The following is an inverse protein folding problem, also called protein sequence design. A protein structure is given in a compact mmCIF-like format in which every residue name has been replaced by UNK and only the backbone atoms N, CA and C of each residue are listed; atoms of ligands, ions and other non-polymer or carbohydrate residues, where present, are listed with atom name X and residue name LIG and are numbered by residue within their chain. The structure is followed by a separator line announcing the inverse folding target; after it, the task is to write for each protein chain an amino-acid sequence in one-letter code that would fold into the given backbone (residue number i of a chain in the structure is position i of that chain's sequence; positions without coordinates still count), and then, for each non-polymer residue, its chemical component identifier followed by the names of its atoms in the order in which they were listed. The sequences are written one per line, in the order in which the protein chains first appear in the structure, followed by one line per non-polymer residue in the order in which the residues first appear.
data_IF_412775752182
#
_entry.id   IF_412775752182
#
_cell.length_a   1.000
_cell.length_b   1.000
_cell.length_c   1.000
_cell.angle_alpha   90.00
_cell.angle_beta   90.00
_cell.angle_gamma   90.00
#
_symmetry.space_group_name_H-M   'P 1'
#
loop_
_entity.id
_entity.type
_entity.pdbx_description
1 polymer ?
#
# COMPACT_ATOMS: atom_id res chain seq x y z
N UNK A 1 1.64 -20.74 37.51
CA UNK A 1 2.77 -19.96 36.33
C UNK A 1 2.66 -19.71 35.36
N UNK A 2 2.08 -18.55 35.14
CA UNK A 2 2.68 -18.28 33.32
C UNK A 2 1.65 -16.59 33.13
N UNK A 3 1.51 -16.01 34.30
CA UNK A 3 0.56 -14.88 33.79
C UNK A 3 1.29 -13.49 34.86
N UNK A 4 2.31 -13.43 34.64
CA UNK A 4 3.42 -11.84 35.64
C UNK A 4 4.33 -12.13 34.36
N UNK A 5 4.23 -10.94 33.41
CA UNK A 5 5.10 -10.17 32.58
C UNK A 5 4.96 -9.12 31.44
N UNK A 6 3.44 -9.43 31.12
CA UNK A 6 2.98 -8.45 30.01
C UNK A 6 2.14 -7.62 30.60
N UNK A 7 1.21 -6.55 31.14
CA UNK A 7 0.94 -5.39 31.47
C UNK A 7 0.65 -5.24 30.58
N UNK A 8 0.04 -5.70 29.34
CA UNK A 8 -1.02 -4.93 28.58
C UNK A 8 -2.54 -5.94 28.21
N UNK A 9 -3.08 -4.76 28.75
CA UNK A 9 -4.72 -4.89 28.36
C UNK A 9 -4.57 -5.46 27.25
N UNK A 10 -4.27 -6.30 26.43
CA UNK A 10 -4.95 -7.39 25.27
C UNK A 10 -6.40 -7.07 24.75
N UNK A 11 -7.42 -6.00 24.41
CA UNK A 11 -8.58 -6.08 23.91
C UNK A 11 -7.57 -6.57 22.47
N UNK A 12 -8.56 -7.72 22.56
CA UNK A 12 -8.13 -8.41 21.25
C UNK A 12 -9.91 -8.77 20.57
N UNK A 13 -9.82 -7.63 19.39
CA UNK A 13 -11.01 -7.62 18.50
C UNK A 13 -11.00 -8.36 17.15
N UNK A 14 -12.25 -9.26 17.45
CA UNK A 14 -12.88 -10.23 17.00
C UNK A 14 -12.43 -10.99 15.73
N UNK A 15 -11.51 -10.07 15.06
CA UNK A 15 -10.75 -10.16 13.63
C UNK A 15 -9.36 -9.55 13.27
N UNK A 16 -8.25 -10.41 14.48
CA UNK A 16 -7.43 -9.80 14.69
C UNK A 16 -6.53 -10.44 13.08
N UNK A 17 -6.75 -11.97 12.63
CA UNK A 17 -5.73 -12.20 11.46
C UNK A 17 -5.79 -11.52 10.17
N UNK A 18 -6.75 -10.49 9.93
CA UNK A 18 -6.89 -9.78 9.29
C UNK A 18 -5.40 -9.29 8.98
N UNK A 19 -5.21 -8.12 10.46
CA UNK A 19 -4.81 -6.78 10.84
C UNK A 19 -3.06 -7.36 10.60
N UNK A 20 -3.06 -8.65 11.49
CA UNK A 20 -1.60 -9.02 11.66
C UNK A 20 -0.80 -9.04 10.25
N UNK A 21 -1.92 -9.83 9.59
CA UNK A 21 -0.96 -10.36 8.15
C UNK A 21 -0.84 -8.93 7.17
N UNK A 22 -2.02 -7.94 6.81
CA UNK A 22 -1.85 -6.18 6.52
C UNK A 22 -0.49 -5.80 7.22
N UNK A 23 -0.53 -5.63 9.01
CA UNK A 23 0.77 -4.70 9.73
C UNK A 23 2.15 -5.27 9.26
N UNK A 24 2.20 -6.40 9.18
CA UNK A 24 3.57 -7.73 8.60
C UNK A 24 4.11 -6.56 7.45
N UNK A 25 2.95 -7.05 6.29
CA UNK A 25 3.22 -6.33 5.00
C UNK A 25 3.89 -4.73 4.79
N UNK A 26 3.12 -3.96 6.01
CA UNK A 26 3.16 -2.74 6.25
C UNK A 26 4.16 -2.44 7.10
N UNK A 27 5.39 -2.99 7.41
CA UNK A 27 6.38 -2.84 7.93
C UNK A 27 6.93 -1.38 7.09
N UNK A 28 7.73 -0.93 7.50
CA UNK A 28 8.98 0.50 6.87
C UNK A 28 9.58 -0.20 6.69
N UNK A 29 9.86 -1.67 6.61
CA UNK A 29 11.02 -2.55 6.08
C UNK A 29 9.97 -2.96 4.65
N UNK A 30 9.29 -3.34 4.39
CA UNK A 30 8.22 -4.01 3.30
C UNK A 30 6.97 -3.30 2.88
N UNK A 31 7.00 -1.83 3.18
CA UNK A 31 5.71 -1.25 3.05
C UNK A 31 5.08 -1.33 1.18
N UNK A 32 4.27 -2.08 0.96
CA UNK A 32 3.44 -2.27 -0.25
C UNK A 32 1.85 -2.11 -0.35
N UNK A 33 1.69 -1.46 -1.64
CA UNK A 33 0.27 -0.92 -1.78
C UNK A 33 -0.11 -1.68 -2.95
N UNK A 34 -1.50 -2.05 -2.75
CA UNK A 34 -2.60 -2.13 -4.11
C UNK A 34 -3.30 -1.33 -4.27
N UNK A 35 -3.31 -0.67 -5.61
CA UNK A 35 -4.76 0.22 -6.11
C UNK A 35 -5.07 -0.98 -7.40
N UNK A 36 -6.54 -0.74 -6.99
CA UNK A 36 -7.54 -1.03 -7.60
C UNK A 36 -8.51 -0.18 -8.30
N UNK A 37 -8.63 -0.45 -9.41
CA UNK A 37 -9.30 0.97 -10.26
C UNK A 37 -10.51 0.05 -11.16
N UNK A 38 -11.74 0.24 -10.80
CA UNK A 38 -12.66 -0.14 -11.50
C UNK A 38 -13.36 1.33 -12.08
N UNK A 39 -13.09 1.31 -13.93
CA UNK A 39 -13.90 2.61 -14.34
C UNK A 39 -14.90 2.02 -14.83
N UNK A 40 -15.75 1.12 -14.98
CA UNK A 40 -17.13 1.17 -14.80
C UNK A 40 -17.87 1.46 -13.86
N UNK A 41 -17.19 0.97 -12.58
CA UNK A 41 -17.90 1.10 -11.22
C UNK A 41 -17.55 2.78 -10.76
N UNK A 42 -16.49 3.24 -11.83
CA UNK A 42 -15.87 4.04 -10.95
C UNK A 42 -15.25 4.12 -9.83
N UNK A 43 -14.81 3.77 -9.59
CA UNK A 43 -14.30 3.10 -8.00
C UNK A 43 -12.61 3.14 -8.14
N UNK A 44 -12.19 3.62 -7.06
CA UNK A 44 -10.65 3.09 -7.16
C UNK A 44 -10.54 2.62 -5.41
N UNK A 45 -9.74 1.91 -4.99
CA UNK A 45 -9.39 1.32 -3.77
C UNK A 45 -8.02 1.39 -3.71
N UNK A 46 -7.54 1.51 -2.57
CA UNK A 46 -6.15 0.83 -1.76
C UNK A 46 -6.86 0.30 -0.49
N UNK A 47 -6.81 -1.20 0.02
CA UNK A 47 -7.10 -1.47 0.83
C UNK A 47 -6.53 -1.34 1.85
N UNK A 48 -5.06 -1.49 1.77
CA UNK A 48 -3.94 -0.62 2.64
C UNK A 48 -3.84 0.24 3.60
N UNK A 49 -3.95 1.08 2.52
CA UNK A 49 -4.15 2.58 3.16
C UNK A 49 -5.85 2.64 3.88
N UNK A 50 -6.84 1.63 3.44
CA UNK A 50 -8.15 2.43 3.45
C UNK A 50 -8.74 3.32 2.84
N UNK A 51 -8.15 3.60 1.71
CA UNK A 51 -9.00 4.64 0.85
C UNK A 51 -9.28 3.93 -0.05
N UNK A 52 -10.58 4.82 -0.46
CA UNK A 52 -11.94 4.62 -1.46
C UNK A 52 -12.28 5.73 -1.67
N UNK A 53 -12.32 5.35 -3.33
CA UNK A 53 -12.61 7.19 -3.81
C UNK A 53 -12.98 6.81 -5.37
N UNK A 54 -13.70 8.08 -5.64
CA UNK A 54 -14.41 7.50 -7.01
C UNK A 54 -13.59 8.41 -8.01
N UNK A 55 -13.97 7.47 -9.25
CA UNK A 55 -13.10 8.02 -10.54
C UNK A 55 -13.53 7.76 -11.59
N UNK A 56 -13.36 9.04 -12.58
CA UNK A 56 -13.98 9.11 -14.00
C UNK A 56 -13.68 7.70 -14.75
N UNK A 57 -14.61 7.66 -15.97
CA UNK A 57 -14.53 6.89 -16.78
C UNK A 57 -13.05 7.01 -17.65
N UNK A 58 -12.41 7.96 -17.43
CA UNK A 58 -11.04 8.80 -17.90
C UNK A 58 -10.20 8.12 -17.62
N UNK A 59 -9.96 7.59 -16.52
CA UNK A 59 -8.80 6.86 -15.46
C UNK A 59 -8.13 6.10 -16.28
N UNK A 60 -6.77 5.76 -16.44
CA UNK A 60 -5.70 4.83 -17.08
C UNK A 60 -4.88 4.47 -16.28
N UNK A 61 -4.18 3.22 -16.88
CA UNK A 61 -3.34 2.86 -16.49
C UNK A 61 -2.04 3.63 -15.92
N UNK A 62 -1.49 4.93 -16.64
CA UNK A 62 -0.54 5.77 -16.05
C UNK A 62 -0.36 6.91 -14.91
N UNK A 63 -1.97 7.33 -15.14
CA UNK A 63 -2.82 8.14 -14.27
C UNK A 63 -2.84 6.64 -12.49
N UNK A 64 -3.16 5.50 -12.84
CA UNK A 64 -2.99 4.44 -11.39
C UNK A 64 -1.72 4.44 -11.29
N UNK A 65 -0.58 4.40 -12.04
CA UNK A 65 0.69 4.27 -11.42
C UNK A 65 0.90 5.41 -10.61
N UNK A 66 1.12 6.50 -11.24
CA UNK A 66 1.50 7.87 -10.61
C UNK A 66 0.50 7.72 -9.23
N UNK A 67 -0.46 7.38 -9.24
CA UNK A 67 -0.90 7.84 -7.95
C UNK A 67 -0.54 6.87 -7.18
N UNK A 68 -0.44 5.28 -7.29
CA UNK A 68 0.00 4.50 -6.62
C UNK A 68 1.11 5.16 -5.74
N UNK A 69 1.89 5.45 -6.89
CA UNK A 69 3.32 6.11 -6.20
C UNK A 69 3.25 7.08 -5.09
N UNK A 70 2.07 7.97 -5.70
CA UNK A 70 1.69 9.66 -4.54
C UNK A 70 1.29 8.88 -3.16
N UNK A 71 0.45 8.17 -3.40
CA UNK A 71 -0.26 7.36 -2.18
C UNK A 71 0.98 6.63 -1.14
N UNK A 72 1.82 5.86 -1.86
CA UNK A 72 2.93 5.05 -1.21
C UNK A 72 3.88 6.06 -0.28
N UNK A 73 4.03 7.29 -1.57
CA UNK A 73 5.21 8.60 -0.97
C UNK A 73 4.93 9.37 0.48
N UNK A 74 3.19 9.58 0.48
CA UNK A 74 2.37 10.42 1.06
C UNK A 74 2.78 9.58 2.59
N UNK A 75 1.90 8.53 2.40
CA UNK A 75 1.86 7.52 3.40
C UNK A 75 3.08 7.27 4.06
N UNK A 76 3.93 7.07 3.75
CA UNK A 76 5.90 7.15 4.13
C UNK A 76 6.25 8.00 4.91
N UNK A 77 5.60 9.12 4.15
CA UNK A 77 6.24 10.99 5.01
C UNK A 77 5.64 10.68 6.02
N UNK A 78 4.47 10.61 6.33
CA UNK A 78 3.15 10.33 7.08
C UNK A 78 3.81 9.59 8.76
N UNK A 79 4.64 8.37 8.01
CA UNK A 79 5.63 7.75 9.15
C UNK A 79 6.43 7.83 9.17
N UNK A 80 7.05 9.42 8.83
CA UNK A 80 8.59 10.08 9.29
C UNK A 80 9.55 9.35 8.33
N UNK A 81 9.37 8.73 7.10
CA UNK A 81 10.18 8.55 6.13
C UNK A 81 10.04 9.71 4.94
N UNK A 82 11.31 10.17 4.30
CA UNK A 82 10.84 10.83 3.35
C UNK A 82 11.36 9.72 2.35
N UNK A 83 10.73 9.53 1.05
CA UNK A 83 11.22 8.56 0.16
C UNK A 83 10.93 9.74 -1.42
N UNK A 84 12.25 8.91 -1.98
CA UNK A 84 12.57 9.92 -3.36
C UNK A 84 11.78 8.77 -4.60
N UNK A 85 11.35 9.47 -5.76
CA UNK A 85 10.63 8.40 -6.86
C UNK A 85 12.05 6.98 -6.95
N UNK A 86 12.97 7.43 -6.92
CA UNK A 86 14.05 5.97 -7.04
C UNK A 86 14.16 4.87 -6.44
N UNK A 87 12.95 5.60 -4.71
CA UNK A 87 12.80 4.12 -3.38
C UNK A 87 11.89 3.89 -3.51
N UNK A 88 10.99 4.32 -5.01
CA UNK A 88 9.29 3.35 -4.99
C UNK A 88 9.85 2.61 -6.50
N UNK A 89 9.14 1.59 -6.46
CA UNK A 89 8.30 1.03 -7.73
C UNK A 89 7.56 0.45 -7.92
N UNK A 90 7.16 0.27 -9.01
CA UNK A 90 6.13 -0.37 -9.02
C UNK A 90 6.41 -1.85 -9.77
N UNK A 91 5.54 -3.06 -9.25
CA UNK A 91 5.83 -4.44 -9.07
C UNK A 91 5.45 -5.31 -10.12
N UNK A 92 3.90 -4.52 -9.87
CA UNK A 92 2.67 -4.57 -11.20
C UNK A 92 2.46 -3.51 -11.70
N UNK A 93 1.76 -3.73 -13.40
CA UNK A 93 1.13 -2.85 -13.47
C UNK A 93 0.05 -3.49 -14.92
N UNK A 94 -1.22 -3.97 -14.57
CA UNK A 94 -2.18 -4.46 -15.24
C UNK A 94 -3.49 -3.72 -15.38
N UNK A 95 -3.68 -3.63 -16.86
CA UNK A 95 -5.14 -3.08 -17.27
C UNK A 95 -6.17 -4.26 -18.08
N UNK A 96 -6.97 -4.45 -17.79
CA UNK A 96 -7.85 -5.35 -18.24
C UNK A 96 -9.37 -5.01 -18.94
N UNK A 97 -9.51 -4.77 -20.02
CA UNK A 97 -10.43 -4.15 -20.64
C UNK A 97 -11.62 -4.67 -20.22
N UNK A 98 -12.95 -4.63 -19.39
CA UNK A 98 -14.16 -4.85 -19.23
C UNK A 98 -15.50 -5.14 -20.38
N UNK A 99 -15.76 -6.29 -21.03
CA UNK A 99 -16.55 -5.97 -21.98
C UNK A 99 -18.08 -6.57 -21.31
N UNK A 100 -19.05 -5.54 -21.55
CA UNK A 100 -20.33 -5.90 -21.60
C UNK A 100 -21.08 -5.97 -22.67
N UNK A 101 -21.94 -7.28 -23.21
CA UNK A 101 -22.26 -8.08 -24.67
C UNK A 101 -21.05 -8.13 -25.55
N UNK A 102 -21.08 -6.92 -26.66
CA UNK A 102 -20.67 -6.83 -27.39
C UNK A 102 -19.10 -5.64 -27.65
N UNK A 103 -19.69 -4.86 -26.44
CA UNK A 103 -18.69 -3.36 -26.33
C UNK A 103 -18.02 -3.18 -24.84
N UNK A 104 -16.66 -3.01 -24.97
CA UNK A 104 -15.94 -2.52 -23.97
C UNK A 104 -17.17 -1.71 -22.63
N UNK A 105 -17.30 -1.63 -22.33
CA UNK A 105 -18.06 -1.16 -20.83
C UNK A 105 -17.10 -0.12 -20.23
N UNK A 106 -15.67 -0.66 -19.52
CA UNK A 106 -14.80 0.27 -19.00
C UNK A 106 -13.61 -0.63 -18.65
N UNK A 107 -12.75 -0.40 -17.47
CA UNK A 107 -11.02 -0.64 -17.23
C UNK A 107 -10.97 -1.59 -15.94
N UNK A 108 -10.78 -2.39 -15.79
CA UNK A 108 -9.97 -2.60 -14.42
C UNK A 108 -8.78 -2.85 -14.28
N UNK A 109 -7.85 -2.06 -13.60
CA UNK A 109 -6.93 -1.40 -13.17
C UNK A 109 -5.83 -2.20 -12.27
N UNK A 110 -5.07 -2.56 -11.98
CA UNK A 110 -4.22 -3.18 -10.81
C UNK A 110 -2.72 -2.47 -10.74
N UNK A 111 -2.63 -1.80 -9.88
CA UNK A 111 -0.99 -1.82 -9.97
C UNK A 111 -1.00 -1.90 -8.38
N UNK A 112 0.32 -2.65 -8.05
CA UNK A 112 0.95 -2.86 -7.47
C UNK A 112 2.62 -1.98 -6.81
N UNK A 113 2.81 -1.53 -6.17
CA UNK A 113 3.89 -0.25 -5.71
C UNK A 113 4.11 -0.83 -4.35
N UNK A 114 5.40 -0.55 -4.65
CA UNK A 114 6.54 -0.97 -2.80
C UNK A 114 7.75 -0.34 -2.43
N UNK A 115 8.28 -0.07 -1.59
CA UNK A 115 9.57 0.96 -1.74
C UNK A 115 11.00 -0.50 -1.53
N UNK A 116 11.74 0.08 -2.58
CA UNK A 116 13.14 -0.48 -2.91
C UNK A 116 13.32 -1.22 -1.48
N UNK A 117 14.05 -2.55 -1.57
CA UNK A 117 14.62 -3.31 -0.16
C UNK A 117 16.02 -2.56 -0.15
N UNK A 118 16.52 -1.88 -0.66
CA UNK A 118 17.98 -1.67 -0.23
C UNK A 118 17.87 0.01 0.12
N UNK A 119 17.06 0.69 0.22
CA UNK A 119 16.71 1.91 1.12
C UNK A 119 17.04 1.56 2.60
N UNK A 120 16.34 0.61 3.32
CA UNK A 120 16.48 0.93 4.88
C UNK A 120 17.27 -0.09 5.26
N UNK A 121 18.66 0.07 4.71
CA UNK A 121 19.79 -0.49 5.29
C UNK A 121 20.53 0.25 5.44
N UNK A 122 20.19 1.74 5.18
CA UNK A 122 20.65 3.02 5.90
C UNK A 122 20.45 3.56 7.14
N UNK A 123 19.00 3.10 7.11
CA UNK A 123 17.53 3.77 8.36
C UNK A 123 18.14 3.35 9.73
N UNK A 124 18.77 1.73 9.69
CA UNK A 124 18.56 0.95 10.82
C UNK A 124 20.14 1.20 11.44
N UNK A 125 21.51 2.09 11.40
CA UNK A 125 22.30 2.38 11.80
C UNK A 125 22.97 3.48 12.28
N UNK A 126 22.27 3.88 13.14
CA UNK A 126 22.77 4.95 13.84
C UNK A 126 22.01 5.24 15.39
N UNK A 127 23.21 4.36 16.28
CA UNK A 127 23.40 4.19 18.09
C UNK A 127 24.50 3.77 18.09
N UNK A 128 26.05 4.29 17.84
CA UNK A 128 26.71 3.72 18.49
C UNK A 128 27.47 4.90 19.51
N UNK A 129 27.03 4.47 20.56
CA UNK A 129 27.25 4.94 22.36
C UNK A 129 29.11 5.37 21.76
N UNK A 130 29.52 6.80 21.94
CA UNK A 130 30.87 7.21 21.91
C UNK A 130 30.89 7.25 23.51
N UNK A 131 31.41 6.52 24.29
CA UNK A 131 32.14 6.64 25.83
C UNK A 131 33.08 7.81 25.73
#
# INVERSE_FOLDING_TARGET
LLEDKFGLKCTIPENYSFANAIGAALTKRTMEITLLADTDRGILSVPELQIYKKINSKYHLELAEKEALDLLRTHMQNLGTNLEDKDLEITEAVSFNMVSGFWTSGKNIRIRAQVKPGLISKMGGANNVKS
#
